data_IF_164155953495
#
_entry.id   IF_164155953495
#
_cell.length_a   1.000
_cell.length_b   1.000
_cell.length_c   1.000
_cell.angle_alpha   90.00
_cell.angle_beta   90.00
_cell.angle_gamma   90.00
#
_symmetry.space_group_name_H-M   'P 1'
#
loop_
_entity.id
_entity.type
_entity.pdbx_description
1 polymer ?
#
# COMPACT_ATOMS: atom_id res chain seq x y z
N UNK A 1 13.18 11.01 -2.73
CA UNK A 1 13.65 11.53 -0.95
C UNK A 1 13.88 10.02 -0.45
N UNK A 2 14.94 9.74 0.56
CA UNK A 2 14.83 8.87 1.56
C UNK A 2 14.33 9.27 2.86
N UNK A 3 13.84 8.48 3.53
CA UNK A 3 13.42 8.82 5.12
C UNK A 3 14.03 8.08 6.08
N UNK A 4 15.76 7.80 5.76
CA UNK A 4 16.25 7.58 6.76
C UNK A 4 16.96 8.42 7.69
N UNK A 5 17.11 8.25 8.86
CA UNK A 5 17.60 9.00 9.88
C UNK A 5 19.12 8.73 10.04
N UNK A 6 20.16 9.76 9.49
CA UNK A 6 21.49 9.69 9.89
C UNK A 6 22.03 9.32 11.01
N UNK A 7 22.45 8.36 11.68
CA UNK A 7 23.10 8.35 13.24
C UNK A 7 21.93 7.39 13.69
N UNK A 8 20.60 7.02 13.18
CA UNK A 8 19.78 5.95 13.59
C UNK A 8 20.44 4.67 14.12
N UNK A 9 19.79 3.76 14.93
CA UNK A 9 19.96 1.98 14.88
C UNK A 9 19.16 1.83 13.83
N UNK A 10 19.59 0.48 13.74
CA UNK A 10 19.23 -0.13 12.76
C UNK A 10 17.24 -0.23 12.84
N UNK A 11 17.18 -0.43 14.46
CA UNK A 11 15.80 -0.35 15.35
C UNK A 11 14.66 0.52 15.18
N UNK A 12 15.49 1.70 15.08
CA UNK A 12 14.76 3.01 14.87
C UNK A 12 14.54 2.91 13.60
N UNK A 13 15.05 2.36 12.53
CA UNK A 13 14.87 2.55 10.92
C UNK A 13 13.79 1.99 10.67
N UNK A 14 13.89 0.99 11.38
CA UNK A 14 12.73 0.07 10.87
C UNK A 14 11.68 0.17 11.73
N UNK A 15 11.58 0.55 12.70
CA UNK A 15 10.19 1.34 13.02
C UNK A 15 9.23 2.62 12.36
N UNK A 16 10.30 3.53 11.71
CA UNK A 16 10.14 4.23 11.21
C UNK A 16 9.60 4.24 9.58
N UNK A 17 9.97 3.07 9.20
CA UNK A 17 9.44 2.35 7.95
C UNK A 17 8.46 1.57 8.12
N UNK A 18 8.22 0.98 9.32
CA UNK A 18 6.80 0.20 9.44
C UNK A 18 5.87 1.27 9.77
N UNK A 19 6.08 2.62 9.89
CA UNK A 19 4.89 3.90 10.14
C UNK A 19 4.97 3.99 8.96
N UNK A 20 5.53 4.60 7.80
CA UNK A 20 5.48 4.82 6.94
C UNK A 20 4.83 3.94 5.63
N UNK A 21 5.38 2.45 5.77
CA UNK A 21 4.45 1.48 5.30
C UNK A 21 2.78 1.50 5.95
N UNK A 22 2.25 1.99 7.15
CA UNK A 22 1.28 1.60 7.32
C UNK A 22 0.67 2.91 7.15
N UNK A 23 1.13 3.92 6.51
CA UNK A 23 0.86 5.50 6.42
C UNK A 23 -0.10 5.05 5.23
N UNK A 24 0.97 4.70 4.43
CA UNK A 24 0.99 4.47 2.60
C UNK A 24 -0.27 3.37 2.38
N UNK A 25 -0.32 2.50 3.16
CA UNK A 25 -1.45 1.16 2.95
C UNK A 25 -2.38 2.19 3.19
N UNK A 26 -2.61 2.70 4.52
CA UNK A 26 -4.07 3.37 4.95
C UNK A 26 -4.35 4.30 3.70
N UNK A 27 -3.67 5.26 3.11
CA UNK A 27 -4.09 6.50 1.95
C UNK A 27 -4.19 5.43 0.90
N UNK A 28 -4.18 4.61 0.64
CA UNK A 28 -4.66 3.76 -0.76
C UNK A 28 -6.05 2.77 -0.25
N UNK A 29 -6.41 2.27 0.79
CA UNK A 29 -7.07 2.35 1.22
C UNK A 29 -8.46 3.08 1.48
N UNK A 30 -8.59 3.96 2.19
CA UNK A 30 -8.92 5.28 1.70
C UNK A 30 -9.72 5.69 0.40
N UNK A 31 -8.69 5.83 -0.06
CA UNK A 31 -8.98 6.21 -1.72
C UNK A 31 -9.57 4.97 -2.82
N UNK A 32 -9.69 3.64 -1.93
CA UNK A 32 -10.45 2.81 -2.62
C UNK A 32 -11.55 3.15 -1.68
N UNK A 33 -11.98 2.96 -0.98
CA UNK A 33 -13.47 3.36 -0.22
C UNK A 33 -13.95 4.16 -0.56
N UNK A 34 -13.28 5.54 -1.01
CA UNK A 34 -14.04 6.43 -1.53
C UNK A 34 -14.67 6.61 -2.69
N UNK A 35 -13.86 4.96 -3.70
CA UNK A 35 -14.76 5.17 -5.08
C UNK A 35 -15.39 3.56 -4.50
N UNK A 36 -16.15 3.50 -3.35
CA UNK A 36 -17.24 2.68 -3.02
C UNK A 36 -16.35 1.39 -3.24
N UNK A 37 -15.31 1.35 -2.95
CA UNK A 37 -14.68 -0.24 -2.40
C UNK A 37 -15.13 -0.57 -1.31
N UNK A 38 -14.90 -1.89 -0.73
CA UNK A 38 -14.95 -2.67 0.39
C UNK A 38 -13.82 -3.36 0.54
N UNK A 39 -12.44 -3.09 1.48
CA UNK A 39 -11.23 -3.48 1.72
C UNK A 39 -11.39 -5.04 2.38
N UNK A 40 -10.89 -5.62 2.03
CA UNK A 40 -10.50 -7.39 2.19
C UNK A 40 -9.13 -7.02 2.26
N UNK A 41 -9.01 -7.31 4.01
CA UNK A 41 -7.78 -7.34 4.25
C UNK A 41 -7.10 -8.49 4.17
N UNK A 42 -5.43 -8.60 4.43
CA UNK A 42 -5.12 -10.01 3.98
C UNK A 42 -4.09 -10.18 4.89
N UNK A 43 -3.47 -11.74 5.80
CA UNK A 43 -2.24 -11.83 6.51
C UNK A 43 -1.04 -11.40 6.21
N UNK A 44 -0.03 -11.01 6.97
CA UNK A 44 1.34 -10.54 6.49
C UNK A 44 1.64 -11.96 5.06
N UNK A 45 2.42 -11.52 4.55
CA UNK A 45 3.06 -12.81 4.06
C UNK A 45 2.59 -13.03 2.56
N UNK A 46 1.51 -12.12 2.97
CA UNK A 46 0.99 -12.82 1.16
C UNK A 46 1.26 -11.79 0.23
N UNK A 47 0.76 -11.86 -1.41
CA UNK A 47 1.94 -11.69 -2.34
C UNK A 47 1.12 -9.82 -3.04
N UNK A 48 0.30 -9.63 -2.41
CA UNK A 48 -0.04 -8.18 -2.00
C UNK A 48 -0.87 -7.67 -0.49
N UNK A 49 -0.92 -6.50 -0.73
CA UNK A 49 -0.90 -5.60 0.55
C UNK A 49 -2.65 -6.31 0.63
N UNK A 50 -3.81 -5.79 0.08
CA UNK A 50 -4.83 -6.00 0.34
C UNK A 50 -5.83 -6.26 -1.21
N UNK A 51 -7.21 -6.87 -0.80
CA UNK A 51 -7.99 -6.58 -1.55
C UNK A 51 -9.32 -5.33 -1.74
N UNK A 52 -9.67 -5.26 -2.60
CA UNK A 52 -10.40 -4.25 -2.56
C UNK A 52 -11.77 -4.97 -4.18
N UNK A 53 -12.60 -4.52 -3.06
CA UNK A 53 -14.39 -5.20 -3.98
C UNK A 53 -15.63 -4.25 -4.21
N UNK A 54 -16.01 -4.59 -4.87
CA UNK A 54 -17.43 -3.73 -5.43
C UNK A 54 -18.52 -4.64 -6.32
N UNK A 55 -19.89 -3.84 -5.91
CA UNK A 55 -20.23 -4.72 -6.75
C UNK A 55 -20.61 -3.62 -7.70
N UNK A 56 -20.80 -3.44 -8.79
CA UNK A 56 -21.13 -2.65 -9.98
C UNK A 56 -21.71 -3.07 -11.08
N UNK A 57 -22.81 -2.67 -11.74
CA UNK A 57 -23.56 -3.32 -12.88
C UNK A 57 -23.58 -4.49 -12.88
N UNK A 58 -23.71 -4.87 -11.30
CA UNK A 58 -24.39 -6.28 -11.68
C UNK A 58 -22.99 -7.22 -11.64
N UNK A 59 -21.32 -6.49 -11.48
CA UNK A 59 -20.34 -7.30 -11.72
C UNK A 59 -19.72 -6.99 -10.69
N UNK A 60 -19.24 -7.90 -10.35
CA UNK A 60 -18.02 -7.93 -9.26
C UNK A 60 -16.92 -7.28 -9.76
N UNK A 61 -15.98 -6.02 -9.43
CA UNK A 61 -15.02 -5.31 -9.43
C UNK A 61 -14.27 -5.65 -8.56
N UNK A 62 -13.35 -7.03 -8.64
CA UNK A 62 -12.07 -7.18 -7.79
C UNK A 62 -10.58 -6.71 -7.99
N UNK A 63 -9.98 -6.05 -7.01
CA UNK A 63 -8.33 -6.15 -7.69
C UNK A 63 -7.54 -6.06 -6.25
N UNK A 64 -6.79 -6.64 -6.66
CA UNK A 64 -5.55 -6.99 -5.44
C UNK A 64 -4.55 -5.75 -5.90
N UNK A 65 -4.23 -5.51 -4.55
CA UNK A 65 -3.86 -4.06 -4.51
C UNK A 65 -2.36 -4.43 -3.34
N UNK A 66 -0.95 -3.88 -4.11
CA UNK A 66 0.27 -3.40 -3.74
C UNK A 66 0.68 -2.27 -3.38
N UNK A 67 1.14 -1.40 -1.95
CA UNK A 67 1.57 -0.31 -1.66
C UNK A 67 2.50 -0.66 -2.08
N UNK A 68 3.35 0.50 -2.47
CA UNK A 68 4.81 0.57 -2.40
C UNK A 68 4.96 2.38 -2.15
N UNK A 69 5.90 2.57 -0.99
CA UNK A 69 6.31 4.03 -0.64
C UNK A 69 7.46 4.50 -1.84
N UNK A 70 7.18 5.25 -2.27
CA UNK A 70 8.71 6.18 -3.06
C UNK A 70 8.99 5.59 -3.66
N UNK A 71 10.73 5.07 -3.69
CA UNK A 71 11.58 4.16 -4.62
C UNK A 71 11.31 2.85 -4.37
N UNK A 72 10.34 2.20 -3.51
CA UNK A 72 10.67 0.72 -3.24
C UNK A 72 9.97 0.12 -4.10
N UNK A 73 10.68 -0.73 -4.32
CA UNK A 73 10.23 -2.44 -5.88
C UNK A 73 9.59 -2.99 -5.16
N UNK A 74 8.99 -3.60 -6.10
CA UNK A 74 7.98 -4.68 -5.73
C UNK A 74 8.75 -6.31 -5.57
N UNK A 75 8.51 -6.96 -4.75
CA UNK A 75 9.68 -8.16 -4.43
C UNK A 75 9.71 -9.43 -5.79
N UNK A 76 10.23 -10.36 -5.85
CA UNK A 76 9.69 -11.60 -6.94
C UNK A 76 8.97 -12.11 -6.90
N UNK A 77 7.93 -12.15 -5.14
CA UNK A 77 6.94 -12.70 -5.18
C UNK A 77 5.64 -12.06 -5.86
N UNK A 78 5.97 -10.67 -5.43
CA UNK A 78 5.03 -9.77 -5.70
C UNK A 78 4.41 -9.67 -7.54
N UNK A 79 5.99 -9.99 -7.99
CA UNK A 79 6.07 -9.43 -9.24
C UNK A 79 5.24 -11.08 -10.17
N UNK A 80 5.82 -11.92 -9.49
CA UNK A 80 5.28 -13.05 -9.99
C UNK A 80 3.58 -12.87 -10.08
N UNK A 81 3.12 -12.81 -8.67
CA UNK A 81 1.78 -12.87 -8.47
C UNK A 81 0.70 -11.86 -9.46
N UNK A 82 1.26 -10.50 -10.14
CA UNK A 82 1.10 -9.70 -11.09
C UNK A 82 0.86 -10.37 -12.17
N UNK A 83 2.17 -11.25 -12.98
CA UNK A 83 2.16 -12.46 -13.63
C UNK A 83 0.93 -13.05 -13.81
N UNK A 84 0.52 -13.37 -12.67
CA UNK A 84 -0.43 -14.49 -12.53
C UNK A 84 -1.64 -13.80 -12.84
N UNK A 85 -2.07 -12.45 -12.22
CA UNK A 85 -3.37 -12.35 -12.62
C UNK A 85 -3.39 -11.49 -13.75
N UNK A 86 -2.31 -11.41 -14.62
CA UNK A 86 -2.29 -10.86 -15.72
C UNK A 86 -3.19 -12.19 -16.71
N UNK A 87 -2.45 -13.13 -16.48
CA UNK A 87 -2.84 -14.24 -17.37
C UNK A 87 -4.19 -15.09 -17.01
N UNK A 88 -4.62 -14.45 -15.93
CA UNK A 88 -5.99 -14.80 -14.76
C UNK A 88 -7.15 -13.99 -15.32
N UNK A 89 -6.73 -13.17 -15.76
CA UNK A 89 -7.34 -11.86 -16.12
C UNK A 89 -8.03 -11.83 -14.71
N UNK A 90 -7.27 -11.08 -14.16
CA UNK A 90 -7.79 -10.71 -12.62
C UNK A 90 -6.86 -9.26 -12.74
N UNK A 91 -7.65 -8.48 -11.72
CA UNK A 91 -6.82 -7.38 -11.45
C UNK A 91 -5.78 -6.75 -10.55
N UNK A 92 -4.41 -6.64 -10.69
CA UNK A 92 -3.56 -6.04 -10.36
C UNK A 92 -3.15 -4.87 -9.98
N UNK A 93 -3.27 -3.78 -9.29
CA UNK A 93 -2.81 -2.30 -8.65
C UNK A 93 -1.10 -2.12 -7.82
N UNK A 94 -0.12 -1.55 -8.60
CA UNK A 94 0.39 -1.52 -7.72
C UNK A 94 0.27 0.31 -7.33
N UNK A 95 0.04 0.38 -6.03
CA UNK A 95 -0.56 2.05 -5.66
C UNK A 95 0.67 2.54 -5.25
N UNK A 96 1.75 3.43 -5.91
CA UNK A 96 2.43 4.16 -5.49
C UNK A 96 2.51 5.11 -5.36
N UNK A 97 3.11 5.63 -3.41
CA UNK A 97 3.15 6.85 -3.43
C UNK A 97 4.26 7.81 -3.82
N UNK A 98 4.33 8.83 -4.21
CA UNK A 98 5.85 9.53 -3.60
C UNK A 98 5.63 10.33 -2.67
N UNK A 99 7.41 10.25 -2.07
CA UNK A 99 7.91 10.74 -1.27
C UNK A 99 7.02 11.83 -0.87
N UNK A 100 7.12 13.24 -1.58
CA UNK A 100 6.65 14.49 -1.69
C UNK A 100 5.15 14.14 -1.04
N UNK A 101 4.46 13.49 -1.53
CA UNK A 101 2.72 13.47 -1.41
C UNK A 101 2.93 12.55 0.35
N UNK A 102 4.15 11.64 0.54
CA UNK A 102 4.03 11.55 1.94
C UNK A 102 4.34 12.31 3.52
N UNK A 103 5.27 12.79 2.55
CA UNK A 103 6.04 14.16 3.40
C UNK A 103 5.06 15.22 3.46
N UNK A 104 4.21 15.86 2.87
CA UNK A 104 3.36 16.46 3.11
C UNK A 104 2.44 15.85 4.15
N UNK A 105 1.78 14.71 4.25
CA UNK A 105 1.18 14.34 4.72
C UNK A 105 1.62 14.14 6.37
N UNK A 106 3.29 13.91 6.38
CA UNK A 106 3.67 13.93 7.63
C UNK A 106 3.72 15.14 8.35
N UNK A 107 3.85 16.39 7.60
CA UNK A 107 4.42 17.55 8.27
C UNK A 107 2.98 18.30 8.65
N UNK A 108 1.90 17.77 7.47
CA UNK A 108 0.68 18.51 7.79
C UNK A 108 -1.02 17.88 8.28
N UNK A 109 -0.52 17.41 9.89
CA UNK A 109 -1.30 17.01 10.41
C UNK A 109 -1.77 15.81 11.13
N UNK A 110 -1.28 14.56 9.49
CA UNK A 110 -0.90 13.66 10.05
C UNK A 110 -0.39 12.82 11.29
N UNK A 111 -1.24 12.10 12.42
CA UNK A 111 0.13 11.72 13.42
C UNK A 111 0.10 10.32 12.49
N UNK A 112 0.76 9.74 12.31
CA UNK A 112 1.26 8.49 11.94
C UNK A 112 1.26 7.67 13.23
N UNK A 113 1.47 8.00 14.72
CA UNK A 113 0.85 7.03 15.36
C UNK A 113 -0.46 6.62 15.46
N UNK A 114 -1.39 7.24 15.22
CA UNK A 114 -2.89 7.65 14.94
C UNK A 114 -3.07 6.55 13.57
N UNK A 115 -2.65 6.42 12.86
CA UNK A 115 -2.68 5.50 11.64
C UNK A 115 -3.02 3.76 11.74
N UNK A 116 -3.70 3.11 12.62
CA UNK A 116 -3.99 1.61 12.63
C UNK A 116 -4.49 1.03 11.70
#
# INVERSE_FOLDING_TARGET
>A
MNFELRGSNSTEQMDINRKIGRLGERIAKDDYRNLGYHILDVKSGMFFDFAAVRFLDEKLDLVFVECKVGNAHMSRRQIQFKRWCQKAGQNFFLYQIPNERLRYLMENEIDVGDLR
#
